data_IF_474865267392
#
_entry.id   IF_474865267392
#
_cell.length_a   1.000
_cell.length_b   1.000
_cell.length_c   1.000
_cell.angle_alpha   90.00
_cell.angle_beta   90.00
_cell.angle_gamma   90.00
#
_symmetry.space_group_name_H-M   'P 1'
#
loop_
_entity.id
_entity.type
_entity.pdbx_description
1 polymer ?
#
# COMPACT_ATOMS: atom_id res chain seq x y z
N UNK A 1 -49.03 0.88 36.64
CA UNK A 1 -48.49 1.90 35.61
C UNK A 1 -47.65 1.03 33.73
N UNK A 2 -48.33 0.62 32.87
CA UNK A 2 -47.78 0.19 31.81
C UNK A 2 -47.20 1.08 30.83
N UNK A 3 -45.55 0.93 30.87
CA UNK A 3 -45.24 1.48 29.91
C UNK A 3 -44.58 1.41 28.57
N UNK A 4 -45.16 1.59 27.56
CA UNK A 4 -45.38 0.78 26.40
C UNK A 4 -43.40 0.80 25.85
N UNK A 5 -43.02 -0.37 25.60
CA UNK A 5 -42.35 -0.51 24.51
C UNK A 5 -42.56 0.23 23.25
N UNK A 6 -41.85 1.06 22.72
CA UNK A 6 -41.51 1.54 21.32
C UNK A 6 -40.95 0.96 20.86
N UNK A 7 -41.46 -0.41 19.52
CA UNK A 7 -40.39 -0.55 18.65
C UNK A 7 -39.66 0.18 17.92
N UNK A 8 -38.49 0.39 18.01
CA UNK A 8 -37.24 0.81 16.62
C UNK A 8 -37.65 0.24 15.70
N UNK A 9 -38.00 0.56 14.72
CA UNK A 9 -38.44 0.72 13.15
C UNK A 9 -36.99 -0.35 12.82
N UNK A 10 -36.94 -2.04 12.54
CA UNK A 10 -36.06 -2.40 12.04
C UNK A 10 -36.00 -2.70 10.54
N UNK A 11 -36.28 -1.72 9.76
CA UNK A 11 -36.54 -1.94 8.52
C UNK A 11 -35.71 -0.99 7.55
N UNK A 12 -34.71 -0.93 7.80
CA UNK A 12 -34.16 -0.71 6.44
C UNK A 12 -32.52 -1.68 6.22
N UNK A 13 -32.70 -2.77 5.49
CA UNK A 13 -31.95 -3.29 4.93
C UNK A 13 -31.37 -2.45 3.63
N UNK A 14 -30.03 -1.81 4.40
CA UNK A 14 -29.34 -0.96 3.44
C UNK A 14 -28.14 -2.29 2.77
N UNK A 15 -28.63 -2.46 1.28
CA UNK A 15 -28.06 -3.16 0.66
C UNK A 15 -27.19 -2.00 0.38
N UNK A 16 -25.87 -2.70 0.17
CA UNK A 16 -24.60 -1.79 -0.51
C UNK A 16 -24.04 -2.59 -1.14
N UNK A 17 -24.33 -2.06 -2.53
CA UNK A 17 -23.88 -2.47 -3.96
C UNK A 17 -22.49 -1.79 -4.32
N UNK A 18 -21.09 -2.42 -4.60
CA UNK A 18 -20.22 -1.53 -4.34
C UNK A 18 -19.82 -2.54 -5.77
N UNK A 19 -18.91 -1.27 -6.57
CA UNK A 19 -18.73 -2.28 -7.94
C UNK A 19 -17.18 -1.50 -8.36
N UNK A 20 -16.14 -2.19 -9.12
CA UNK A 20 -14.88 -1.98 -9.36
C UNK A 20 -14.96 -2.22 -10.61
N UNK A 21 -14.34 -1.11 -11.20
CA UNK A 21 -13.91 -1.14 -13.17
C UNK A 21 -12.42 -0.87 -13.45
N UNK A 22 -12.09 -1.47 -14.19
CA UNK A 22 -10.83 -0.92 -14.77
C UNK A 22 -11.02 -0.95 -15.93
N UNK A 23 -10.49 -0.53 -17.02
CA UNK A 23 -10.19 -0.59 -18.31
C UNK A 23 -8.40 -0.17 -18.62
N UNK A 24 -7.68 -0.89 -19.02
CA UNK A 24 -6.35 -1.01 -19.70
C UNK A 24 -5.87 -0.81 -21.09
N UNK A 25 -5.11 0.65 -21.20
CA UNK A 25 -4.53 0.42 -22.75
C UNK A 25 -3.21 -0.54 -22.23
N UNK A 26 -2.51 -0.70 -23.13
CA UNK A 26 -1.14 -1.28 -23.46
C UNK A 26 -1.05 -1.37 -24.96
N UNK A 27 0.69 -0.96 -25.37
CA UNK A 27 1.20 -1.08 -26.44
C UNK A 27 2.34 -1.67 -26.25
N UNK A 28 2.68 -2.59 -26.85
CA UNK A 28 3.84 -3.66 -27.05
C UNK A 28 5.66 -2.73 -26.62
N UNK A 29 5.97 -3.25 -25.75
CA UNK A 29 7.38 -2.27 -25.58
C UNK A 29 7.36 -1.35 -25.00
N UNK A 30 6.26 -0.33 -24.97
CA UNK A 30 5.96 1.25 -25.12
C UNK A 30 5.30 1.50 -23.68
N UNK A 31 4.30 1.73 -23.55
CA UNK A 31 3.84 1.88 -22.27
C UNK A 31 2.43 1.09 -21.93
N UNK A 32 2.15 0.69 -20.57
CA UNK A 32 0.48 0.32 -20.21
C UNK A 32 0.16 1.71 -19.52
N UNK A 33 -1.17 1.88 -19.57
CA UNK A 33 -1.83 2.87 -18.71
C UNK A 33 -3.13 2.14 -18.14
N UNK A 34 -3.53 2.09 -16.88
CA UNK A 34 -4.72 1.46 -16.09
C UNK A 34 -5.50 2.65 -15.51
N UNK A 35 -6.82 2.85 -15.91
CA UNK A 35 -7.76 3.83 -15.34
C UNK A 35 -8.86 2.82 -14.51
N UNK A 36 -8.83 3.22 -13.12
CA UNK A 36 -9.35 2.30 -12.15
C UNK A 36 -10.54 3.14 -11.71
N UNK A 37 -12.05 2.49 -11.74
CA UNK A 37 -12.84 3.20 -10.76
C UNK A 37 -13.42 2.18 -9.92
N UNK A 38 -13.42 2.44 -8.64
CA UNK A 38 -14.03 1.47 -7.34
C UNK A 38 -14.72 2.28 -6.49
N UNK A 39 -16.58 2.39 -6.43
CA UNK A 39 -17.30 2.37 -5.74
C UNK A 39 -17.34 1.70 -4.16
N UNK A 40 -17.24 2.18 -3.19
CA UNK A 40 -17.25 1.27 -1.78
C UNK A 40 -18.79 1.93 -1.55
N UNK A 41 -19.11 2.99 -1.48
CA UNK A 41 -20.27 3.11 -1.02
C UNK A 41 -21.11 4.10 -2.01
N UNK A 42 -22.75 4.93 -1.79
CA UNK A 42 -23.35 5.85 -2.53
C UNK A 42 -22.49 6.89 -2.52
N UNK A 43 -21.68 6.97 -1.49
CA UNK A 43 -20.96 8.74 -0.93
C UNK A 43 -20.05 8.68 -1.37
N UNK A 44 -19.10 7.20 -1.39
CA UNK A 44 -17.21 6.59 -1.07
C UNK A 44 -17.33 6.07 -2.68
N UNK A 45 -16.32 6.74 -3.42
CA UNK A 45 -15.57 6.82 -4.61
C UNK A 45 -13.99 6.76 -4.69
N UNK A 46 -13.57 6.18 -5.33
CA UNK A 46 -12.30 6.58 -5.65
C UNK A 46 -11.58 6.15 -7.44
N UNK A 47 -10.78 6.81 -7.60
CA UNK A 47 -10.16 7.12 -9.11
C UNK A 47 -8.95 6.82 -9.04
N UNK A 48 -8.48 5.69 -9.95
CA UNK A 48 -6.86 5.75 -10.07
C UNK A 48 -6.29 5.75 -11.66
N UNK A 49 -5.16 6.46 -11.66
CA UNK A 49 -4.83 6.55 -13.04
C UNK A 49 -3.45 6.10 -12.79
N UNK A 50 -2.89 4.54 -13.93
CA UNK A 50 -1.73 4.16 -13.85
C UNK A 50 -1.33 3.81 -14.88
N UNK A 51 0.57 4.12 -14.88
CA UNK A 51 1.01 4.24 -15.86
C UNK A 51 2.70 3.49 -15.65
N UNK A 52 3.16 2.82 -16.45
CA UNK A 52 3.90 2.02 -16.77
C UNK A 52 4.87 2.06 -18.09
N UNK A 53 6.22 2.60 -18.06
CA UNK A 53 6.60 2.50 -19.12
C UNK A 53 7.11 1.33 -19.57
N UNK A 54 7.14 0.99 -20.32
CA UNK A 54 7.54 -0.85 -21.38
C UNK A 54 8.86 -0.81 -21.68
N UNK A 55 9.61 0.85 -21.95
CA UNK A 55 10.77 0.54 -23.22
C UNK A 55 12.15 0.06 -22.55
N UNK A 56 12.22 -0.06 -21.34
CA UNK A 56 13.53 -0.12 -20.23
C UNK A 56 13.55 -1.71 -19.95
N UNK A 57 14.30 -2.15 -20.84
CA UNK A 57 14.79 -3.50 -20.34
C UNK A 57 15.20 -3.71 -19.14
N UNK A 58 14.80 -4.75 -18.08
CA UNK A 58 14.99 -4.96 -16.81
C UNK A 58 14.39 -3.91 -15.57
N UNK A 59 13.35 -2.99 -16.11
CA UNK A 59 12.92 -2.37 -15.42
C UNK A 59 11.35 -2.42 -15.27
N UNK A 60 10.84 -2.48 -14.46
CA UNK A 60 9.15 -3.02 -13.98
C UNK A 60 9.05 -1.08 -12.76
N UNK A 61 8.47 -0.49 -13.63
CA UNK A 61 8.01 0.68 -13.10
C UNK A 61 6.31 0.92 -13.59
N UNK A 62 6.34 1.94 -12.69
CA UNK A 62 4.73 2.63 -12.24
C UNK A 62 4.89 3.70 -11.93
N UNK A 63 3.98 4.87 -12.11
CA UNK A 63 3.67 6.33 -11.72
C UNK A 63 2.20 5.84 -11.17
N UNK A 64 1.49 6.43 -10.32
CA UNK A 64 -0.31 6.06 -10.16
C UNK A 64 -0.42 7.69 -9.74
N UNK A 65 -1.57 8.27 -10.21
CA UNK A 65 -2.17 8.62 -9.59
C UNK A 65 -3.70 8.23 -8.54
N UNK A 66 -4.23 8.26 -7.41
CA UNK A 66 -5.48 7.90 -6.90
C UNK A 66 -6.20 9.26 -6.61
N UNK A 67 -7.46 9.26 -6.57
CA UNK A 67 -8.23 10.33 -6.05
C UNK A 67 -9.27 9.14 -5.53
N UNK A 68 -9.76 10.19 -4.20
CA UNK A 68 -10.32 8.87 -3.04
C UNK A 68 -11.60 10.55 -2.79
N UNK A 69 -13.25 9.99 -2.86
CA UNK A 69 -13.79 10.79 -2.07
C UNK A 69 -15.06 10.14 -1.34
N UNK A 70 -15.34 10.42 -0.40
CA UNK A 70 -16.37 10.00 1.22
C UNK A 70 -17.53 10.54 0.91
N UNK A 71 -17.56 12.57 1.02
CA UNK A 71 -18.88 13.09 0.98
C UNK A 71 -18.56 14.40 0.64
N UNK A 72 -19.09 15.44 -0.03
CA UNK A 72 -18.74 16.56 -0.69
C UNK A 72 -17.71 17.33 0.21
N UNK A 73 -17.56 17.25 1.06
CA UNK A 73 -16.23 17.68 2.11
C UNK A 73 -15.16 16.92 2.25
N UNK A 74 -14.97 15.55 1.99
CA UNK A 74 -14.03 14.49 2.52
C UNK A 74 -13.39 13.81 0.79
N UNK A 75 -12.34 14.64 0.51
CA UNK A 75 -11.24 14.13 -0.38
C UNK A 75 -9.93 13.56 0.29
N UNK A 76 -9.14 12.48 -0.69
CA UNK A 76 -8.52 12.40 -0.54
C UNK A 76 -7.75 12.36 -2.00
N UNK A 77 -6.32 12.10 -1.87
CA UNK A 77 -5.11 12.06 -2.97
C UNK A 77 -3.94 11.17 -3.18
N UNK A 78 -3.76 10.25 -3.42
CA UNK A 78 -2.62 9.58 -3.33
C UNK A 78 -1.65 9.63 -4.56
N UNK A 79 -0.35 9.78 -4.53
CA UNK A 79 0.56 9.51 -6.08
C UNK A 79 1.40 8.57 -5.75
N UNK A 80 1.43 7.30 -6.48
CA UNK A 80 2.41 6.25 -5.73
C UNK A 80 3.61 5.87 -7.38
N UNK A 81 4.57 6.45 -6.68
CA UNK A 81 5.48 5.57 -8.03
C UNK A 81 6.09 4.49 -7.19
N UNK A 82 6.67 3.52 -8.30
CA UNK A 82 7.32 1.84 -7.97
C UNK A 82 8.02 2.03 -9.18
N UNK A 83 9.65 1.70 -9.00
CA UNK A 83 10.58 0.70 -9.61
C UNK A 83 11.26 -0.16 -9.07
N UNK A 84 11.20 -1.43 -9.93
CA UNK A 84 11.85 -2.57 -9.82
C UNK A 84 13.01 -2.75 -10.73
N UNK A 85 14.05 -2.73 -10.47
CA UNK A 85 15.56 -2.59 -11.39
C UNK A 85 16.09 -4.29 -11.67
N UNK A 86 16.15 -5.20 -12.06
CA UNK A 86 16.76 -6.21 -12.14
C UNK A 86 18.15 -5.90 -12.79
N UNK A 87 19.09 -6.21 -11.47
CA UNK A 87 20.32 -6.01 -11.18
C UNK A 87 20.71 -6.88 -12.14
N UNK A 88 20.29 -8.07 -12.29
CA UNK A 88 20.88 -9.61 -12.64
C UNK A 88 19.72 -10.38 -12.56
N UNK A 89 19.60 -11.55 -12.98
CA UNK A 89 18.65 -12.70 -13.44
C UNK A 89 18.11 -13.21 -11.79
N UNK A 90 19.34 -12.86 -10.86
CA UNK A 90 19.26 -13.14 -9.61
C UNK A 90 19.11 -12.07 -8.40
N UNK A 91 19.24 -10.48 -9.05
CA UNK A 91 19.15 -9.78 -7.94
C UNK A 91 18.37 -8.44 -8.55
N UNK A 92 17.43 -8.18 -7.63
CA UNK A 92 16.71 -6.99 -7.64
C UNK A 92 16.35 -5.96 -6.52
N UNK A 93 16.22 -5.16 -7.32
CA UNK A 93 15.95 -3.32 -6.14
C UNK A 93 14.78 -2.58 -6.62
N UNK A 94 14.33 -3.13 -5.41
CA UNK A 94 12.87 -2.22 -5.61
C UNK A 94 12.88 -1.17 -4.85
N UNK A 95 12.64 0.45 -5.77
CA UNK A 95 12.14 1.57 -4.82
C UNK A 95 10.86 1.83 -5.00
N UNK A 96 10.19 2.43 -4.00
CA UNK A 96 8.78 3.15 -4.15
C UNK A 96 8.72 4.06 -3.18
N UNK A 97 7.87 5.06 -3.76
CA UNK A 97 7.38 6.88 -3.22
C UNK A 97 6.02 6.54 -3.14
N UNK A 98 5.05 6.82 -2.39
CA UNK A 98 3.87 6.77 -2.13
C UNK A 98 3.70 8.12 -1.35
N UNK A 99 2.91 9.16 -1.64
CA UNK A 99 2.56 10.39 -1.38
C UNK A 99 1.52 10.21 -0.88
N UNK A 100 0.70 10.58 -0.03
CA UNK A 100 -0.75 11.31 -0.03
C UNK A 100 -1.31 12.11 0.79
N UNK A 101 -2.30 12.89 0.48
CA UNK A 101 -3.05 13.67 1.30
C UNK A 101 -4.46 13.77 1.22
N UNK A 102 -4.94 14.13 2.56
CA UNK A 102 -6.54 13.85 2.91
C UNK A 102 -6.76 15.71 2.55
N UNK A 103 -7.85 16.22 1.58
CA UNK A 103 -8.34 17.34 1.29
C UNK A 103 -9.58 17.47 2.13
N UNK A 104 -9.53 18.17 3.31
CA UNK A 104 -10.58 18.60 4.01
C UNK A 104 -10.83 20.46 4.15
N UNK A 105 -12.65 20.59 3.41
CA UNK A 105 -12.42 21.65 3.05
C UNK A 105 -12.99 23.00 4.52
N UNK A 106 -12.71 22.04 5.60
CA UNK A 106 -12.88 23.02 6.79
C UNK A 106 -12.28 22.64 7.90
N UNK A 107 -11.46 21.99 7.98
CA UNK A 107 -10.37 21.32 9.53
C UNK A 107 -8.86 21.97 9.70
N UNK A 108 -8.81 22.25 10.74
CA UNK A 108 -7.48 22.55 11.44
C UNK A 108 -6.48 21.55 10.87
N UNK A 109 -6.42 20.47 10.36
CA UNK A 109 -5.73 19.04 10.32
C UNK A 109 -6.52 18.55 9.12
N UNK A 110 -5.10 19.20 8.03
CA UNK A 110 -4.58 18.37 6.78
C UNK A 110 -3.53 17.18 7.47
N UNK A 111 -3.69 16.14 7.12
CA UNK A 111 -3.56 14.84 6.98
C UNK A 111 -2.31 14.59 5.81
N UNK A 112 -1.38 14.43 5.71
CA UNK A 112 -0.25 13.73 4.84
C UNK A 112 0.71 13.00 5.31
N UNK A 113 0.68 11.92 4.31
CA UNK A 113 1.65 10.68 4.33
C UNK A 113 2.56 10.57 3.42
N UNK A 114 3.80 10.28 3.55
CA UNK A 114 5.31 10.38 2.84
C UNK A 114 5.85 8.78 2.99
N UNK A 115 5.47 7.81 2.34
CA UNK A 115 5.66 6.40 2.48
C UNK A 115 7.03 6.13 1.83
N UNK A 116 8.28 5.59 2.03
CA UNK A 116 9.44 5.57 0.97
C UNK A 116 9.75 4.01 1.09
N UNK A 117 10.27 3.15 0.59
CA UNK A 117 9.87 1.81 0.63
C UNK A 117 11.65 1.38 -0.54
N UNK A 118 12.61 0.82 0.45
CA UNK A 118 13.52 0.85 -0.92
C UNK A 118 13.63 -1.18 -0.21
N UNK A 119 14.02 -2.05 -1.43
CA UNK A 119 13.74 -3.41 -1.12
C UNK A 119 14.54 -3.90 -2.34
N UNK A 120 15.56 -4.87 -1.43
CA UNK A 120 16.64 -5.90 -2.52
C UNK A 120 16.01 -7.37 -2.19
N UNK A 121 16.19 -7.86 -3.34
CA UNK A 121 15.72 -9.40 -3.27
C UNK A 121 16.13 -9.89 -4.09
N UNK A 122 17.13 -11.05 -3.58
CA UNK A 122 18.41 -12.10 -3.95
C UNK A 122 17.59 -13.57 -4.36
N UNK A 123 17.74 -14.19 -5.32
CA UNK A 123 17.33 -15.72 -5.50
C UNK A 123 18.71 -16.18 -5.53
N UNK A 124 18.65 -16.99 -4.23
CA UNK A 124 20.05 -18.15 -3.70
C UNK A 124 19.15 -19.42 -4.17
N UNK A 125 19.37 -19.74 -5.80
CA UNK A 125 18.66 -20.86 -6.36
C UNK A 125 17.48 -20.84 -6.76
N UNK A 126 16.96 -21.63 -6.93
CA UNK A 126 15.39 -22.24 -7.84
C UNK A 126 14.77 -22.24 -6.95
N UNK A 127 14.70 -22.18 -5.76
CA UNK A 127 13.74 -22.57 -4.68
C UNK A 127 13.85 -21.35 -3.18
N UNK A 128 14.72 -20.80 -3.51
CA UNK A 128 15.14 -20.16 -1.96
C UNK A 128 15.38 -18.55 -2.47
N UNK A 129 14.93 -17.18 -2.09
CA UNK A 129 14.40 -15.88 -2.02
C UNK A 129 14.85 -15.49 -0.49
N UNK A 130 15.80 -14.33 -0.43
CA UNK A 130 16.19 -13.27 0.19
C UNK A 130 15.74 -12.25 -0.36
N UNK A 131 14.66 -11.47 0.49
CA UNK A 131 14.09 -10.02 0.83
C UNK A 131 14.62 -9.20 1.69
N UNK A 132 14.60 -8.22 1.61
CA UNK A 132 15.37 -7.03 2.70
C UNK A 132 15.04 -5.67 2.41
N UNK A 133 13.86 -5.35 3.23
CA UNK A 133 13.04 -4.12 2.90
C UNK A 133 13.38 -3.38 4.24
N UNK A 134 13.57 -1.71 3.30
CA UNK A 134 13.52 -0.87 4.64
C UNK A 134 12.57 -0.29 3.67
N UNK A 135 11.63 0.40 5.07
CA UNK A 135 10.39 1.33 4.73
C UNK A 135 10.48 2.40 5.83
N UNK A 136 9.87 3.67 4.83
CA UNK A 136 9.95 4.93 5.79
C UNK A 136 8.74 5.69 5.56
N UNK A 137 8.36 5.71 6.84
CA UNK A 137 6.40 6.34 6.76
C UNK A 137 6.71 7.82 7.79
N UNK A 138 6.51 8.81 7.00
CA UNK A 138 6.60 9.73 7.32
C UNK A 138 5.59 10.38 7.74
N UNK A 139 4.44 10.98 8.84
CA UNK A 139 2.89 11.68 8.48
C UNK A 139 3.34 13.20 9.38
N UNK A 140 2.20 14.00 8.55
CA UNK A 140 2.04 15.15 9.10
C UNK A 140 0.76 15.32 9.38
N UNK A 141 0.99 15.99 11.08
CA UNK A 141 -0.79 16.34 11.58
C UNK A 141 -0.48 18.06 12.18
N UNK A 142 -0.72 18.58 10.75
CA UNK A 142 -0.72 20.46 10.95
C UNK A 142 0.69 20.85 10.82
N UNK A 143 0.80 22.17 10.35
CA UNK A 143 1.69 22.63 9.94
C UNK A 143 2.93 22.82 10.90
N UNK A 144 3.67 21.49 11.34
CA UNK A 144 4.42 21.18 12.10
C UNK A 144 4.91 20.50 11.07
N UNK A 145 7.05 20.71 10.26
CA UNK A 145 6.99 19.83 10.02
C UNK A 145 8.10 18.39 10.75
N UNK A 146 7.21 17.22 9.81
CA UNK A 146 7.37 15.80 10.20
C UNK A 146 7.79 15.72 11.15
N UNK A 147 6.49 15.56 12.03
CA UNK A 147 6.16 15.41 14.02
C UNK A 147 6.20 13.48 13.82
N UNK A 148 5.50 12.61 12.87
CA UNK A 148 5.49 11.14 13.41
C UNK A 148 6.12 10.57 12.25
N UNK A 149 7.45 9.81 12.18
CA UNK A 149 7.98 8.77 11.90
C UNK A 149 8.33 7.63 12.37
N UNK A 150 8.20 6.65 11.04
CA UNK A 150 8.24 5.05 11.23
C UNK A 150 9.11 4.74 10.74
N UNK A 151 10.04 4.19 10.59
CA UNK A 151 11.15 3.14 9.91
C UNK A 151 10.99 1.94 10.61
N UNK A 152 11.37 1.21 9.22
CA UNK A 152 10.86 -0.46 9.54
C UNK A 152 11.80 -0.90 9.30
N UNK A 153 12.76 -2.09 9.42
CA UNK A 153 13.85 -3.06 8.22
C UNK A 153 12.96 -4.35 8.33
N UNK A 154 12.68 -5.23 7.61
CA UNK A 154 12.02 -6.15 7.21
C UNK A 154 12.61 -7.03 6.44
N UNK A 155 13.51 -7.64 6.96
CA UNK A 155 14.47 -9.63 6.42
C UNK A 155 13.46 -10.72 5.92
N UNK A 156 13.74 -11.10 5.40
CA UNK A 156 13.04 -12.10 4.91
C UNK A 156 13.36 -13.04 4.14
N UNK A 157 13.31 -14.67 4.15
CA UNK A 157 13.83 -15.59 3.54
C UNK A 157 12.38 -16.68 3.29
N UNK A 158 12.30 -16.61 2.29
CA UNK A 158 11.28 -17.78 1.56
C UNK A 158 11.84 -18.47 0.88
N UNK A 159 10.78 -20.03 1.19
CA UNK A 159 11.50 -21.03 0.56
C UNK A 159 10.15 -22.08 0.03
N UNK A 160 10.69 -22.06 -1.40
CA UNK A 160 9.57 -22.91 -1.90
C UNK A 160 9.89 -24.54 -1.86
N UNK A 161 8.76 -24.80 -1.12
CA UNK A 161 8.83 -26.01 -0.96
C UNK A 161 8.06 -26.95 -1.96
N UNK A 162 7.42 -26.72 -2.89
CA UNK A 162 6.69 -27.21 -4.14
C UNK A 162 6.46 -26.04 -5.28
N UNK A 163 5.98 -26.48 -5.91
CA UNK A 163 5.14 -26.01 -6.83
C UNK A 163 4.11 -24.72 -6.53
N UNK A 164 3.38 -25.56 -5.58
CA UNK A 164 2.31 -24.51 -4.75
C UNK A 164 2.41 -24.39 -3.80
N UNK A 165 3.72 -24.67 -3.22
CA UNK A 165 3.85 -24.54 -1.34
C UNK A 165 5.06 -23.31 -1.21
N UNK A 166 5.01 -22.09 -0.71
CA UNK A 166 6.00 -21.41 -0.13
C UNK A 166 5.81 -21.38 1.40
N UNK A 167 7.36 -21.39 1.63
CA UNK A 167 7.20 -20.99 3.06
C UNK A 167 8.04 -19.44 3.44
N UNK A 168 7.23 -18.31 4.30
CA UNK A 168 8.04 -17.26 4.49
C UNK A 168 8.08 -17.07 5.97
N UNK A 169 9.58 -16.82 5.81
CA UNK A 169 10.19 -16.79 7.59
C UNK A 169 10.66 -14.95 7.34
N UNK A 170 10.16 -14.59 8.22
CA UNK A 170 10.57 -12.63 8.21
C UNK A 170 11.31 -12.50 9.74
N UNK A 171 11.71 -11.25 9.68
CA UNK A 171 11.79 -10.77 10.78
C UNK A 171 11.67 -8.79 10.52
N UNK A 172 10.51 -8.60 11.39
CA UNK A 172 10.30 -6.98 11.03
C UNK A 172 10.87 -6.86 12.31
N UNK A 173 12.03 -5.34 12.48
CA UNK A 173 12.16 -4.31 13.18
C UNK A 173 11.12 -2.77 12.43
N UNK A 174 10.90 -2.20 13.57
CA UNK A 174 9.82 -1.01 13.58
C UNK A 174 10.82 -0.30 14.88
N UNK A 175 10.58 1.80 14.19
CA UNK A 175 11.43 2.49 15.03
C UNK A 175 10.09 3.66 15.10
N UNK A 176 9.17 4.00 16.10
CA UNK A 176 8.91 5.23 16.10
C UNK A 176 9.40 6.31 16.73
N UNK A 177 9.23 7.85 16.26
CA UNK A 177 10.19 8.47 16.96
C UNK A 177 9.11 9.05 18.44
N UNK A 178 9.50 8.39 18.80
CA UNK A 178 9.82 10.03 20.20
C UNK A 178 11.84 9.83 20.02
N UNK A 179 12.56 8.68 20.48
CA UNK A 179 14.03 8.95 20.34
C UNK A 179 14.63 7.72 19.35
N UNK A 180 15.28 7.97 18.84
CA UNK A 180 16.22 7.18 17.69
C UNK A 180 16.99 6.25 18.41
N UNK A 181 17.30 6.12 19.78
CA UNK A 181 18.08 4.81 20.03
C UNK A 181 17.77 4.44 21.80
N UNK A 182 15.74 4.98 21.72
CA UNK A 182 15.47 4.97 22.61
C UNK A 182 13.72 4.64 22.60
N UNK A 183 13.40 4.30 21.06
CA UNK A 183 12.28 4.05 20.95
C UNK A 183 11.36 2.73 20.79
N UNK A 184 10.65 2.19 21.64
CA UNK A 184 10.18 0.95 21.56
C UNK A 184 10.62 -0.25 20.23
N UNK A 185 10.88 -1.20 20.01
CA UNK A 185 11.44 -1.87 19.03
C UNK A 185 10.58 -2.87 19.02
N UNK A 186 9.80 -3.05 18.13
CA UNK A 186 8.76 -4.21 17.74
C UNK A 186 9.31 -5.41 17.16
N UNK A 187 9.86 -6.33 17.61
CA UNK A 187 9.96 -7.61 16.69
C UNK A 187 9.20 -8.52 16.60
N UNK A 188 8.84 -9.08 15.51
CA UNK A 188 8.04 -10.15 14.87
C UNK A 188 8.65 -11.06 13.86
N UNK A 189 8.67 -12.12 14.77
CA UNK A 189 9.06 -13.38 13.65
C UNK A 189 7.90 -14.00 12.80
N UNK A 190 7.02 -13.13 11.75
CA UNK A 190 6.25 -13.93 10.89
C UNK A 190 6.60 -14.99 9.94
N UNK A 191 5.34 -16.08 9.89
CA UNK A 191 5.92 -17.55 9.53
C UNK A 191 5.28 -17.26 8.55
N UNK A 192 4.40 -17.34 7.49
CA UNK A 192 3.71 -17.55 6.18
C UNK A 192 4.06 -18.68 5.97
N UNK A 193 2.44 -18.93 4.92
CA UNK A 193 2.87 -20.31 4.63
C UNK A 193 1.91 -20.32 3.25
N UNK A 194 2.03 -20.06 2.01
CA UNK A 194 1.24 -19.46 0.95
C UNK A 194 0.74 -20.92 -0.08
N UNK A 195 -0.42 -20.91 -0.28
CA UNK A 195 -0.79 -22.24 -1.10
C UNK A 195 -1.45 -21.49 -2.40
N UNK A 196 -0.89 -22.19 -3.70
CA UNK A 196 -1.65 -21.79 -5.18
C UNK A 196 -2.45 -22.88 -5.65
N UNK A 197 -3.63 -22.98 -6.14
CA UNK A 197 -4.40 -23.63 -6.43
C UNK A 197 -4.02 -24.04 -7.69
#
# INVERSE_FOLDING_TARGET
>A
TNVFFQPEDTTKVRSHSSFAGEVSYAQDDLLKINAVIKQFSFTEASYGLYFSPLMVSGLDSMLGFTYYTADADNAAFGLDARATYFVSEKTSVTGMLNYSATLLDNSDADYSALWTMLSLGYKAGENIRYVATVNNQVRNSKAAIFTDSKLSISPACEVQASEKCAVTVGFDMSWDKVKPFCGTATVTLPIYVSFSL
#
